data_IF_634059161370
#
_entry.id   IF_634059161370
#
_cell.length_a   1.000
_cell.length_b   1.000
_cell.length_c   1.000
_cell.angle_alpha   90.00
_cell.angle_beta   90.00
_cell.angle_gamma   90.00
#
_symmetry.space_group_name_H-M   'P 1'
#
loop_
_entity.id
_entity.type
_entity.pdbx_description
1 polymer ?
#
# COMPACT_ATOMS: atom_id res chain seq x y z
N UNK A 1 -11.01 3.57 21.47
CA UNK A 1 -11.14 2.24 20.50
C UNK A 1 -11.57 2.43 19.51
N UNK A 2 -10.83 1.97 18.40
CA UNK A 2 -11.61 1.53 17.26
C UNK A 2 -11.99 0.50 16.33
N UNK A 3 -12.63 0.47 15.40
CA UNK A 3 -13.32 -0.66 15.03
C UNK A 3 -12.28 -0.90 13.97
N UNK A 4 -12.05 -0.38 12.67
CA UNK A 4 -11.32 -1.78 11.83
C UNK A 4 -9.63 -1.73 11.62
N UNK A 5 -9.34 -0.12 12.09
CA UNK A 5 -7.42 0.09 12.05
C UNK A 5 -7.51 1.22 13.38
N UNK A 6 -6.16 1.00 13.48
CA UNK A 6 -5.45 1.93 14.59
C UNK A 6 -4.01 1.82 14.24
N UNK A 7 -3.41 2.78 15.46
CA UNK A 7 -2.09 2.81 15.51
C UNK A 7 -1.07 1.47 14.92
N UNK A 8 -1.39 0.78 15.33
CA UNK A 8 -0.70 -0.69 14.54
C UNK A 8 -0.75 -0.86 13.44
N UNK A 9 -1.97 -0.48 12.38
CA UNK A 9 -2.16 -1.33 11.84
C UNK A 9 -1.17 -1.03 10.30
N UNK A 10 -0.13 -1.64 9.08
CA UNK A 10 0.54 -1.24 8.56
C UNK A 10 -0.25 -1.69 7.31
N UNK A 11 0.13 -0.74 6.33
CA UNK A 11 -0.83 -0.45 5.09
C UNK A 11 0.33 -0.48 4.04
N UNK A 12 -0.01 -1.51 3.14
CA UNK A 12 0.15 -1.49 1.26
C UNK A 12 -0.41 -0.50 0.35
N UNK A 13 0.28 0.10 -0.30
CA UNK A 13 -0.79 0.83 -1.66
C UNK A 13 -0.09 0.68 -2.89
N UNK A 14 -1.83 -0.12 -3.19
CA UNK A 14 -1.27 -0.80 -4.97
C UNK A 14 -1.86 0.24 -5.93
N UNK A 15 -0.99 0.72 -6.90
CA UNK A 15 -1.05 1.54 -7.15
C UNK A 15 0.09 2.78 -6.87
N UNK A 16 0.76 2.60 -5.76
CA UNK A 16 1.41 3.33 -5.26
C UNK A 16 2.11 4.46 -6.16
N UNK A 17 3.26 4.32 -7.08
CA UNK A 17 3.87 4.96 -8.15
C UNK A 17 2.94 6.07 -8.94
N UNK A 18 1.40 5.45 -8.79
CA UNK A 18 0.37 6.67 -9.53
C UNK A 18 0.21 8.31 -8.84
N UNK A 19 -0.10 9.03 -9.73
CA UNK A 19 -0.56 10.57 -9.17
C UNK A 19 -1.15 10.90 -7.69
N UNK A 20 -2.49 9.57 -7.75
CA UNK A 20 -3.27 9.71 -6.50
C UNK A 20 -2.53 8.85 -5.17
N UNK A 21 -1.78 7.70 -5.96
CA UNK A 21 -1.11 7.27 -5.03
C UNK A 21 0.06 7.74 -4.69
N UNK A 22 1.00 8.00 -4.57
CA UNK A 22 1.92 9.34 -4.48
C UNK A 22 1.20 10.32 -3.36
N UNK A 23 -0.02 10.92 -3.85
CA UNK A 23 -0.38 12.28 -3.19
C UNK A 23 -0.99 11.31 -2.10
N UNK A 24 -1.61 10.54 -1.79
CA UNK A 24 -2.58 10.05 -0.49
C UNK A 24 -1.46 9.54 0.54
N UNK A 25 -0.50 8.82 -0.02
CA UNK A 25 0.96 8.19 0.67
C UNK A 25 1.73 9.47 1.45
N UNK A 26 2.04 10.28 0.81
CA UNK A 26 2.88 11.56 1.60
C UNK A 26 1.34 11.88 2.65
N UNK A 27 0.61 12.31 2.20
CA UNK A 27 -0.57 12.78 3.10
C UNK A 27 -0.72 11.41 4.31
N UNK A 28 -0.55 10.28 4.11
CA UNK A 28 -0.72 9.34 4.99
C UNK A 28 0.51 9.17 6.45
N UNK A 29 1.60 9.63 5.47
CA UNK A 29 3.28 9.67 6.24
C UNK A 29 3.18 10.83 6.89
N UNK A 30 2.66 12.02 6.82
CA UNK A 30 2.95 13.27 6.97
C UNK A 30 1.62 13.18 8.04
N UNK A 31 0.49 12.07 8.36
CA UNK A 31 -0.17 12.37 9.17
C UNK A 31 0.11 11.73 10.37
N UNK A 32 0.35 12.15 11.32
CA UNK A 32 0.87 11.56 12.76
C UNK A 32 0.78 9.98 13.41
N UNK A 33 1.70 9.15 12.83
CA UNK A 33 2.07 7.78 13.16
C UNK A 33 0.92 6.96 12.49
N UNK A 34 0.41 7.06 11.29
CA UNK A 34 0.09 6.10 9.77
C UNK A 34 1.62 5.48 9.28
N UNK A 35 0.92 3.95 9.51
CA UNK A 35 2.23 2.98 9.50
C UNK A 35 1.94 2.78 7.92
N UNK A 36 2.43 3.36 6.66
CA UNK A 36 2.70 2.95 5.20
C UNK A 36 3.89 2.18 5.81
N UNK A 37 3.67 1.14 5.07
CA UNK A 37 4.87 -0.04 4.73
C UNK A 37 5.71 -0.25 3.12
N UNK A 38 4.90 0.16 2.25
CA UNK A 38 5.26 -0.44 1.04
C UNK A 38 4.47 -0.18 -0.50
N UNK A 39 4.72 -0.08 -1.37
CA UNK A 39 3.99 -0.15 -2.51
C UNK A 39 4.00 -1.08 -3.20
N UNK A 40 2.81 -1.12 -4.50
CA UNK A 40 2.62 -2.88 -5.26
C UNK A 40 2.78 -2.25 -6.29
N UNK A 41 3.50 -2.56 -7.00
CA UNK A 41 3.60 -1.73 -8.89
C UNK A 41 4.49 -3.46 -9.46
N UNK A 42 3.67 -4.35 -10.32
CA UNK A 42 4.24 -5.59 -10.74
C UNK A 42 5.30 -5.38 -11.96
N UNK A 43 5.43 -4.28 -12.28
CA UNK A 43 6.81 -4.17 -13.06
C UNK A 43 8.08 -3.58 -12.13
N UNK A 44 7.99 -2.80 -10.83
CA UNK A 44 9.12 -2.06 -10.39
C UNK A 44 8.98 -2.57 -8.87
N UNK A 45 8.86 -4.30 -8.90
CA UNK A 45 9.31 -4.43 -7.60
C UNK A 45 10.92 -4.52 -7.28
N UNK A 46 11.43 -4.37 -6.50
CA UNK A 46 12.50 -3.90 -5.61
C UNK A 46 13.31 -2.92 -5.80
N UNK A 47 12.19 -1.88 -6.69
CA UNK A 47 12.69 -0.36 -6.61
C UNK A 47 12.28 0.45 -5.36
N UNK A 48 12.68 1.50 -4.87
CA UNK A 48 12.06 2.37 -3.19
C UNK A 48 11.70 3.44 -4.45
N UNK A 49 10.38 3.36 -3.57
CA UNK A 49 9.26 5.15 -3.91
C UNK A 49 10.20 6.12 -3.12
N UNK A 50 10.09 7.31 -3.35
CA UNK A 50 10.61 8.62 -2.48
C UNK A 50 9.78 9.59 -3.00
N UNK A 51 9.13 9.71 -1.71
CA UNK A 51 8.11 10.99 -1.44
C UNK A 51 8.89 12.43 -1.50
N UNK A 52 8.24 13.74 -1.87
CA UNK A 52 8.15 15.07 -2.10
C UNK A 52 9.19 15.46 -0.86
N UNK A 53 9.16 14.95 0.27
CA UNK A 53 10.12 15.17 1.99
C UNK A 53 11.16 14.49 2.05
N UNK A 54 11.63 13.41 0.89
CA UNK A 54 12.63 12.83 0.97
C UNK A 54 11.77 11.16 2.02
N UNK A 55 10.35 10.81 2.11
CA UNK A 55 9.66 9.40 2.19
C UNK A 55 10.50 8.77 1.71
N UNK A 56 10.32 7.48 2.20
CA UNK A 56 10.93 6.26 1.18
C UNK A 56 10.41 5.04 1.88
N UNK A 57 9.54 4.06 0.93
CA UNK A 57 9.00 2.98 0.73
C UNK A 57 9.29 2.30 -0.22
N UNK A 58 9.77 0.56 0.14
CA UNK A 58 10.10 0.04 -0.69
C UNK A 58 8.66 -0.80 -1.64
N UNK A 59 9.28 -0.79 -3.13
CA UNK A 59 8.39 -0.99 -4.23
C UNK A 59 8.34 -3.11 -3.97
N UNK A 60 7.15 -3.93 -4.20
CA UNK A 60 7.30 -4.79 -4.31
C UNK A 60 6.50 -5.11 -5.79
N UNK A 61 6.61 -6.32 -5.57
CA UNK A 61 6.20 -6.87 -7.13
C UNK A 61 4.94 -7.71 -7.36
N UNK A 62 4.40 -8.23 -5.77
CA UNK A 62 3.33 -9.02 -5.62
C UNK A 62 2.92 -8.42 -4.18
N UNK A 63 1.33 -8.09 -4.08
CA UNK A 63 0.74 -8.31 -2.65
C UNK A 63 1.10 -9.07 -1.75
N UNK A 64 1.35 -10.45 -2.14
CA UNK A 64 2.31 -11.73 -1.44
C UNK A 64 3.30 -11.47 -1.01
N UNK A 65 4.50 -10.66 -1.49
CA UNK A 65 5.63 -10.45 -1.56
C UNK A 65 5.58 -8.96 -0.11
N UNK A 66 5.20 -8.38 -0.42
CA UNK A 66 4.72 -7.63 0.27
C UNK A 66 4.22 -7.62 1.80
N UNK A 67 3.33 -8.26 1.87
CA UNK A 67 2.91 -8.82 3.18
C UNK A 67 3.42 -9.70 4.07
N UNK A 68 4.28 -10.66 3.48
CA UNK A 68 5.38 -11.32 3.84
C UNK A 68 6.58 -10.56 4.46
N UNK A 69 7.22 -9.79 3.55
CA UNK A 69 8.31 -8.67 3.97
C UNK A 69 8.14 -7.79 5.11
N UNK A 70 7.14 -7.33 5.57
CA UNK A 70 6.37 -5.89 6.25
C UNK A 70 5.49 -6.48 7.30
N UNK A 71 4.50 -7.28 6.87
CA UNK A 71 3.59 -7.86 8.27
C UNK A 71 2.33 -7.13 7.77
N UNK A 72 2.09 -6.35 6.55
CA UNK A 72 0.56 -5.78 6.28
C UNK A 72 -0.42 -6.07 6.79
N UNK A 73 -1.45 -5.30 7.57
CA UNK A 73 -2.82 -5.63 7.66
C UNK A 73 -3.47 -5.25 6.90
N UNK A 74 -3.59 -4.33 5.86
CA UNK A 74 -4.25 -3.32 4.88
C UNK A 74 -3.66 -3.10 4.09
N UNK A 75 -4.41 -3.25 2.96
CA UNK A 75 -4.04 -2.49 1.88
C UNK A 75 -4.88 -1.50 1.40
N UNK A 76 -4.63 -0.22 0.92
CA UNK A 76 -5.51 0.57 0.07
C UNK A 76 -4.86 0.90 -1.28
N UNK A 77 -6.15 0.67 -2.13
CA UNK A 77 -5.88 0.57 -3.64
C UNK A 77 -6.24 1.96 -4.16
N UNK A 78 -5.37 1.84 -4.92
CA UNK A 78 -5.31 3.14 -6.12
C UNK A 78 -4.73 3.41 -7.63
N UNK A 79 -5.49 1.79 -7.97
CA UNK A 79 -5.68 1.10 -9.33
C UNK A 79 -6.49 1.76 -9.90
N UNK A 80 -6.41 2.01 -11.35
CA UNK A 80 -7.27 2.99 -12.47
C UNK A 80 -8.53 1.86 -12.47
N UNK A 81 -9.52 1.95 -13.09
CA UNK A 81 -10.90 1.17 -12.85
C UNK A 81 -10.85 -0.41 -13.87
N UNK A 82 -9.90 -0.18 -14.95
CA UNK A 82 -9.72 -1.48 -15.35
C UNK A 82 -8.88 -2.32 -15.19
N UNK A 83 -7.87 -2.35 -13.93
CA UNK A 83 -7.36 -3.47 -13.12
C UNK A 83 -7.52 -3.40 -11.30
N UNK A 84 -8.48 -2.51 -10.90
CA UNK A 84 -9.27 -2.57 -9.27
C UNK A 84 -9.35 -3.89 -9.09
N UNK A 85 -10.35 -4.45 -10.25
CA UNK A 85 -10.85 -5.59 -9.40
C UNK A 85 -9.64 -6.60 -9.53
N UNK A 86 -8.66 -7.08 -10.31
CA UNK A 86 -7.50 -7.45 -10.01
C UNK A 86 -6.68 -7.36 -8.84
N UNK A 87 -6.12 -5.84 -8.66
CA UNK A 87 -5.53 -5.47 -7.36
C UNK A 87 -6.54 -6.03 -6.17
N UNK A 88 -8.12 -6.06 -6.00
CA UNK A 88 -8.44 -6.28 -4.68
C UNK A 88 -8.49 -7.51 -4.74
N UNK A 89 -8.58 -9.09 -5.83
CA UNK A 89 -8.55 -9.95 -5.57
C UNK A 89 -7.35 -10.48 -5.31
N UNK A 90 -5.90 -9.83 -5.97
CA UNK A 90 -4.56 -10.00 -5.39
C UNK A 90 -4.55 -10.15 -4.29
N UNK A 91 -5.17 -8.81 -3.23
CA UNK A 91 -5.11 -8.42 -1.71
C UNK A 91 -5.89 -9.81 -1.09
N UNK A 92 -6.78 -10.32 -1.80
CA UNK A 92 -7.64 -11.07 -0.80
C UNK A 92 -6.84 -12.33 -0.79
N UNK A 93 -6.01 -13.06 -2.05
CA UNK A 93 -5.46 -14.42 -2.32
C UNK A 93 -3.75 -13.96 -1.49
N UNK A 94 -3.49 -12.92 -1.05
CA UNK A 94 -2.59 -12.57 0.04
C UNK A 94 -3.53 -12.38 1.41
N UNK A 95 -4.22 -12.68 1.30
CA UNK A 95 -4.92 -12.82 2.76
C UNK A 95 -4.66 -11.52 3.61
N UNK A 96 -5.01 -10.39 3.09
CA UNK A 96 -4.84 -8.95 3.60
C UNK A 96 -6.05 -8.90 4.36
N UNK A 97 -6.18 -8.51 5.61
CA UNK A 97 -7.19 -8.75 6.16
C UNK A 97 -8.42 -7.33 6.31
N UNK A 98 -7.93 -6.14 5.96
CA UNK A 98 -8.97 -5.08 4.82
C UNK A 98 -8.59 -4.02 3.80
N UNK A 99 -9.06 -4.39 2.84
CA UNK A 99 -8.88 -4.17 1.74
C UNK A 99 -9.68 -2.83 1.14
N UNK A 100 -9.47 -1.37 1.18
CA UNK A 100 -9.94 0.03 1.09
C UNK A 100 -9.79 0.08 -0.36
N UNK A 101 -10.51 0.25 -1.51
CA UNK A 101 -10.64 0.72 -2.54
C UNK A 101 -11.52 1.53 -3.44
#
# INVERSE_FOLDING_TARGET
MSILIDKNTRVLVQGLTGKTGTFHTEQALAYHGTQMVGGIHPKKGGETWEGSKGEKLPIFASVAEGRDRTGATASVVYVPPAGAAEAIIEAIEAEIPLIVC
#
